data_IF_228175592365
#
_entry.id   IF_228175592365
#
_cell.length_a   1.000
_cell.length_b   1.000
_cell.length_c   1.000
_cell.angle_alpha   90.00
_cell.angle_beta   90.00
_cell.angle_gamma   90.00
#
_symmetry.space_group_name_H-M   'P 1'
#
loop_
_entity.id
_entity.type
_entity.pdbx_description
1 polymer ?
#
# COMPACT_ATOMS: atom_id res chain seq x y z
N UNK A 1 9.53 7.43 -56.45
CA UNK A 1 8.15 6.96 -55.56
C UNK A 1 8.24 5.52 -55.83
N UNK A 2 9.32 4.64 -54.83
CA UNK A 2 9.16 3.11 -55.26
C UNK A 2 8.94 2.59 -53.25
N UNK A 3 8.18 1.41 -53.28
CA UNK A 3 8.42 1.11 -51.60
C UNK A 3 10.06 0.12 -51.71
N UNK A 4 10.38 0.20 -50.31
CA UNK A 4 11.26 -0.79 -50.03
C UNK A 4 10.46 -1.55 -48.60
N UNK A 5 10.54 -2.75 -48.91
CA UNK A 5 9.87 -3.44 -47.53
C UNK A 5 11.79 -3.67 -46.49
N UNK A 6 11.28 -3.39 -45.38
CA UNK A 6 12.30 -4.25 -44.36
C UNK A 6 11.45 -5.32 -44.02
N UNK A 7 12.61 -6.38 -43.81
CA UNK A 7 12.25 -7.86 -43.46
C UNK A 7 12.68 -8.02 -42.38
N UNK A 8 12.06 -8.14 -41.32
CA UNK A 8 12.45 -9.09 -39.89
C UNK A 8 13.67 -10.08 -40.35
N UNK A 9 14.90 -10.12 -39.74
CA UNK A 9 16.07 -10.40 -39.52
C UNK A 9 17.05 -10.18 -38.66
N UNK A 10 16.68 -10.16 -37.14
CA UNK A 10 17.89 -10.71 -36.19
C UNK A 10 17.24 -10.40 -35.08
N UNK A 11 16.64 -11.10 -34.61
CA UNK A 11 15.91 -11.71 -33.18
C UNK A 11 17.15 -11.49 -32.11
N UNK A 12 17.39 -10.03 -31.21
CA UNK A 12 18.05 -10.28 -29.90
C UNK A 12 17.55 -9.86 -29.03
N UNK A 13 16.60 -10.91 -28.18
CA UNK A 13 16.05 -11.39 -26.88
C UNK A 13 16.78 -10.53 -26.01
N UNK A 14 16.58 -9.28 -25.44
CA UNK A 14 17.28 -8.51 -24.52
C UNK A 14 15.89 -8.39 -23.62
N UNK A 15 15.85 -9.12 -22.92
CA UNK A 15 14.66 -9.14 -21.88
C UNK A 15 14.94 -8.51 -20.63
N UNK A 16 14.34 -6.95 -20.66
CA UNK A 16 14.30 -5.96 -19.95
C UNK A 16 12.98 -5.78 -18.91
N UNK A 17 12.61 -7.18 -18.87
CA UNK A 17 10.95 -6.98 -18.18
C UNK A 17 11.07 -7.23 -16.17
N UNK A 18 11.71 -5.35 -16.03
CA UNK A 18 11.28 -4.93 -14.64
C UNK A 18 9.98 -5.03 -14.19
N UNK A 19 8.77 -6.16 -14.77
CA UNK A 19 8.08 -6.51 -13.48
C UNK A 19 9.35 -6.89 -12.04
N UNK A 20 8.68 -5.72 -11.13
CA UNK A 20 9.10 -5.94 -10.01
C UNK A 20 8.87 -7.35 -9.43
N UNK A 21 9.51 -8.16 -9.33
CA UNK A 21 9.15 -9.69 -8.99
C UNK A 21 9.79 -10.06 -7.54
N UNK A 22 8.18 -9.33 -6.73
CA UNK A 22 8.70 -9.89 -5.08
C UNK A 22 8.82 -11.17 -5.28
N UNK A 23 9.92 -11.71 -5.28
CA UNK A 23 10.15 -13.10 -4.81
C UNK A 23 10.33 -12.86 -3.25
N UNK A 24 8.63 -12.96 -2.48
CA UNK A 24 8.48 -13.39 -1.41
C UNK A 24 8.43 -14.24 -0.34
N UNK A 25 9.76 -15.29 -1.23
CA UNK A 25 10.20 -16.40 -0.38
C UNK A 25 10.72 -16.41 0.93
N UNK A 26 9.31 -16.24 1.76
CA UNK A 26 9.66 -16.31 3.39
C UNK A 26 10.75 -18.00 3.50
N UNK A 27 11.63 -17.72 3.84
CA UNK A 27 12.76 -18.88 3.51
C UNK A 27 12.72 -18.87 5.55
N UNK A 28 12.22 -19.95 6.07
CA UNK A 28 11.15 -20.42 7.13
C UNK A 28 12.65 -20.69 7.83
N UNK A 29 13.22 -20.46 9.29
CA UNK A 29 13.83 -20.88 9.93
C UNK A 29 13.96 -22.35 10.14
N UNK A 30 14.90 -23.03 9.51
CA UNK A 30 15.16 -24.31 9.80
C UNK A 30 15.41 -24.72 11.32
N UNK A 31 14.46 -26.09 11.69
CA UNK A 31 15.01 -26.38 12.70
C UNK A 31 16.06 -25.94 14.27
N UNK A 32 14.89 -26.35 15.44
CA UNK A 32 15.17 -26.30 16.48
C UNK A 32 16.40 -27.33 16.74
N UNK A 33 17.17 -27.49 17.44
CA UNK A 33 18.36 -28.53 18.00
C UNK A 33 18.14 -29.42 19.10
N UNK A 34 18.39 -30.43 19.04
CA UNK A 34 17.98 -31.51 20.24
C UNK A 34 19.30 -31.26 20.73
N UNK A 35 19.02 -31.35 22.42
CA UNK A 35 19.67 -31.47 23.41
C UNK A 35 18.81 -31.67 24.91
N UNK A 36 19.01 -32.82 25.45
CA UNK A 36 17.80 -32.75 26.56
C UNK A 36 18.53 -32.68 28.22
N UNK A 37 18.26 -32.19 29.47
CA UNK A 37 18.24 -32.14 30.34
C UNK A 37 18.89 -31.30 31.36
N UNK A 38 19.15 -30.73 32.74
CA UNK A 38 18.82 -31.59 33.82
C UNK A 38 17.67 -30.99 34.62
N UNK A 39 17.39 -31.70 35.67
CA UNK A 39 16.38 -31.21 36.74
C UNK A 39 16.38 -30.59 38.48
N UNK A 40 16.12 -29.52 38.63
CA UNK A 40 15.81 -29.03 40.79
C UNK A 40 14.66 -28.39 40.44
N UNK A 41 13.54 -28.26 41.20
CA UNK A 41 13.00 -28.32 42.24
C UNK A 41 13.63 -27.04 43.13
N UNK A 42 13.29 -26.47 44.22
CA UNK A 42 11.90 -26.95 44.91
C UNK A 42 10.70 -25.28 44.79
N UNK A 43 9.56 -25.52 44.99
CA UNK A 43 8.59 -25.26 46.89
C UNK A 43 9.13 -24.46 47.08
N UNK A 44 8.64 -23.58 48.58
CA UNK A 44 7.16 -23.23 48.19
C UNK A 44 7.09 -21.55 48.22
N UNK A 45 6.11 -21.04 48.81
CA UNK A 45 4.84 -21.07 49.47
C UNK A 45 3.86 -20.05 49.20
N UNK A 46 2.85 -19.94 50.04
CA UNK A 46 1.69 -18.63 50.12
C UNK A 46 1.86 -17.42 51.18
N UNK A 47 1.25 -16.62 51.53
CA UNK A 47 -0.29 -16.37 51.23
C UNK A 47 -0.58 -14.70 51.63
N UNK A 48 -2.05 -14.52 51.22
CA UNK A 48 -2.99 -13.28 52.07
C UNK A 48 -2.58 -11.91 52.20
N UNK A 49 -3.07 -10.93 52.27
CA UNK A 49 -4.74 -10.68 52.32
C UNK A 49 -4.58 -9.14 52.79
N UNK A 50 -5.71 -8.32 52.84
CA UNK A 50 -6.03 -7.03 53.34
C UNK A 50 -5.84 -6.11 53.32
N UNK A 51 -6.44 -4.90 52.96
CA UNK A 51 -8.10 -4.22 53.57
C UNK A 51 -8.19 -3.07 52.98
N UNK A 52 -9.36 -2.81 52.50
CA UNK A 52 -9.87 -1.34 52.27
C UNK A 52 -10.49 -0.70 53.62
N UNK A 53 -10.19 0.64 54.50
CA UNK A 53 -11.53 1.02 54.58
C UNK A 53 -11.76 2.51 53.63
N UNK A 54 -12.05 3.36 53.02
CA UNK A 54 -13.46 4.13 53.05
C UNK A 54 -14.02 5.37 54.06
N UNK A 55 -14.63 6.63 53.01
CA UNK A 55 -15.32 7.52 53.68
C UNK A 55 -14.63 8.80 54.27
N UNK A 56 -15.42 9.57 54.03
CA UNK A 56 -16.44 10.46 54.74
C UNK A 56 -16.42 11.96 53.30
N UNK A 57 -16.90 12.53 53.02
CA UNK A 57 -18.69 13.05 52.95
C UNK A 57 -18.96 14.54 53.33
N UNK A 58 -19.85 15.21 53.09
CA UNK A 58 -20.84 16.46 53.21
C UNK A 58 -20.09 17.48 52.05
N UNK A 59 -20.71 18.18 51.29
CA UNK A 59 -22.24 18.44 51.43
C UNK A 59 -22.24 20.03 52.32
N UNK A 60 -23.11 21.10 51.64
CA UNK A 60 -24.18 21.34 50.39
C UNK A 60 -24.73 22.98 50.98
N UNK A 61 -25.49 23.70 50.18
CA UNK A 61 -25.99 24.41 49.63
C UNK A 61 -27.18 24.65 48.54
N UNK A 62 -28.75 25.18 48.93
CA UNK A 62 -29.24 25.44 47.49
C UNK A 62 -29.86 26.33 47.35
N UNK A 63 -30.16 27.43 46.35
CA UNK A 63 -31.32 27.50 46.44
C UNK A 63 -32.13 28.03 45.01
N UNK A 64 -33.76 26.98 45.00
CA UNK A 64 -34.69 27.48 43.99
C UNK A 64 -34.80 28.65 43.06
N UNK A 65 -35.09 28.98 42.18
CA UNK A 65 -35.96 29.79 41.27
C UNK A 65 -36.86 29.18 40.32
N UNK A 66 -37.39 28.26 40.58
CA UNK A 66 -38.93 27.77 39.36
C UNK A 66 -39.55 28.66 38.19
N UNK A 67 -39.85 28.37 36.92
CA UNK A 67 -40.67 29.09 35.45
C UNK A 67 -40.66 28.09 34.93
N UNK A 68 -42.38 28.05 35.18
CA UNK A 68 -42.59 27.19 34.02
C UNK A 68 -43.84 27.83 32.93
N UNK A 69 -42.82 27.29 31.78
CA UNK A 69 -43.74 27.39 30.43
C UNK A 69 -43.14 26.70 29.68
N UNK A 70 -43.72 25.76 28.80
CA UNK A 70 -43.98 25.32 27.10
C UNK A 70 -43.17 24.38 26.87
N UNK A 71 -43.65 22.87 26.44
CA UNK A 71 -43.60 21.74 25.42
C UNK A 71 -42.89 22.93 24.19
N UNK A 72 -41.68 22.51 23.96
CA UNK A 72 -41.19 22.42 21.91
C UNK A 72 -40.58 20.70 21.76
N UNK A 73 -41.23 20.49 20.61
CA UNK A 73 -40.66 18.90 20.73
C UNK A 73 -39.45 18.47 20.44
N UNK A 74 -39.05 18.04 21.76
CA UNK A 74 -37.53 17.63 21.38
C UNK A 74 -37.73 15.89 20.41
N UNK A 75 -37.26 15.76 19.65
CA UNK A 75 -37.41 14.34 18.99
C UNK A 75 -36.58 13.17 20.27
N UNK A 76 -37.16 12.05 20.28
CA UNK A 76 -36.63 11.31 21.12
C UNK A 76 -35.31 10.40 20.32
N UNK A 77 -33.82 10.99 20.53
CA UNK A 77 -33.03 10.20 20.08
C UNK A 77 -32.78 8.97 20.52
N UNK A 78 -32.93 7.91 19.57
CA UNK A 78 -33.39 6.89 19.66
C UNK A 78 -32.06 6.02 19.86
N UNK A 79 -31.15 6.04 21.10
CA UNK A 79 -30.29 5.83 21.70
C UNK A 79 -30.34 4.07 21.23
N UNK A 80 -29.70 3.59 20.24
CA UNK A 80 -29.84 2.32 19.57
C UNK A 80 -29.04 1.51 20.69
N UNK A 81 -29.50 0.17 21.13
CA UNK A 81 -28.71 -0.70 22.23
C UNK A 81 -27.88 -1.52 21.00
N UNK A 82 -26.49 -1.35 21.72
CA UNK A 82 -25.40 -1.95 20.98
C UNK A 82 -25.46 -3.29 21.05
N UNK A 83 -26.08 -4.20 20.63
CA UNK A 83 -26.28 -6.06 20.54
C UNK A 83 -25.18 -6.52 19.71
N UNK A 84 -24.35 -7.78 20.81
CA UNK A 84 -23.56 -8.59 20.05
C UNK A 84 -24.14 -9.12 19.07
N UNK A 85 -23.35 -9.55 17.55
CA UNK A 85 -24.29 -10.20 16.25
C UNK A 85 -23.81 -11.91 16.84
N UNK A 86 -25.41 -12.36 16.84
CA UNK A 86 -24.99 -14.18 17.00
C UNK A 86 -24.20 -14.58 15.88
N UNK A 87 -24.01 -15.58 16.29
CA UNK A 87 -23.24 -17.02 15.43
C UNK A 87 -23.72 -17.22 13.66
N UNK A 88 -24.72 -16.99 13.97
CA UNK A 88 -26.01 -17.23 12.93
C UNK A 88 -26.22 -15.99 12.20
N UNK A 89 -25.70 -14.63 12.48
CA UNK A 89 -25.72 -13.55 11.92
C UNK A 89 -24.56 -13.21 11.28
N UNK A 90 -22.97 -13.56 12.37
CA UNK A 90 -21.54 -13.59 11.49
C UNK A 90 -21.68 -14.52 10.64
N UNK A 91 -22.44 -15.91 10.43
CA UNK A 91 -22.26 -16.34 9.39
C UNK A 91 -22.96 -16.09 8.00
N UNK A 92 -23.65 -15.47 8.41
CA UNK A 92 -24.32 -14.63 7.44
C UNK A 92 -23.91 -13.73 6.23
N UNK A 93 -23.24 -12.85 7.17
CA UNK A 93 -22.13 -11.67 7.10
C UNK A 93 -20.86 -12.18 6.67
N UNK A 94 -20.50 -13.53 6.66
CA UNK A 94 -19.23 -14.54 6.34
C UNK A 94 -19.64 -15.05 4.85
N UNK A 95 -20.86 -15.34 4.60
CA UNK A 95 -20.93 -15.77 3.34
C UNK A 95 -21.24 -14.39 2.24
N UNK A 96 -21.92 -13.14 2.48
CA UNK A 96 -22.31 -12.19 1.91
C UNK A 96 -20.79 -11.32 1.67
N UNK A 97 -19.90 -11.03 2.42
CA UNK A 97 -18.44 -11.37 2.28
C UNK A 97 -17.85 -11.92 1.63
N UNK A 98 -18.07 -13.33 1.54
CA UNK A 98 -16.84 -14.03 0.44
C UNK A 98 -17.85 -14.09 -0.78
N UNK A 99 -19.03 -13.64 -0.99
CA UNK A 99 -19.15 -13.13 -2.86
C UNK A 99 -18.66 -11.92 -3.22
N UNK A 100 -18.31 -12.43 -4.78
CA UNK A 100 -18.01 -12.03 -5.43
C UNK A 100 -18.41 -10.10 -5.79
N UNK A 101 -19.67 -10.53 -5.13
CA UNK A 101 -20.25 -8.84 -4.93
C UNK A 101 -19.71 -7.92 -3.39
N UNK A 102 -18.64 -9.12 -3.00
CA UNK A 102 -18.63 -7.67 -1.53
C UNK A 102 -17.15 -8.06 -1.02
N UNK A 103 -16.67 -8.94 -1.20
CA UNK A 103 -15.48 -9.22 -1.31
C UNK A 103 -14.23 -8.15 -1.14
N UNK A 104 -14.29 -8.07 -2.68
CA UNK A 104 -13.38 -6.90 -2.94
C UNK A 104 -12.84 -5.32 -2.06
N UNK A 105 -14.34 -5.80 -1.24
CA UNK A 105 -13.89 -4.37 -0.38
C UNK A 105 -13.52 -4.51 1.10
N UNK A 106 -12.56 -6.14 1.17
CA UNK A 106 -12.30 -6.63 2.30
C UNK A 106 -10.73 -6.58 1.94
N UNK A 107 -10.71 -6.59 -0.05
CA UNK A 107 -9.31 -6.74 0.32
C UNK A 107 -7.95 -5.93 0.07
N UNK A 108 -8.70 -4.61 0.53
CA UNK A 108 -7.93 -3.44 0.63
C UNK A 108 -7.95 -2.30 1.77
N UNK A 109 -7.42 -1.73 2.73
CA UNK A 109 -7.87 -0.81 3.53
C UNK A 109 -8.57 0.63 3.47
N UNK A 110 -9.15 1.16 3.37
CA UNK A 110 -9.92 2.56 3.38
C UNK A 110 -10.86 3.00 4.77
N UNK A 111 -10.64 4.54 5.32
CA UNK A 111 -10.89 4.98 6.63
C UNK A 111 -12.49 5.57 5.65
N UNK A 112 -12.62 5.92 4.62
CA UNK A 112 -13.98 6.25 4.28
C UNK A 112 -14.65 5.66 3.04
N UNK A 113 -16.00 6.02 2.28
CA UNK A 113 -16.34 5.88 0.99
C UNK A 113 -15.33 6.46 -0.05
N UNK A 114 -14.82 7.44 -0.31
CA UNK A 114 -14.42 8.12 -1.07
C UNK A 114 -12.75 7.63 -1.21
N UNK A 115 -12.51 6.80 -0.65
CA UNK A 115 -10.70 6.26 -0.38
C UNK A 115 -11.19 4.97 -0.56
N UNK A 116 -12.12 4.10 -0.88
CA UNK A 116 -12.29 3.19 -1.53
C UNK A 116 -11.44 2.77 -3.17
N UNK A 117 -11.02 1.75 -2.62
CA UNK A 117 -9.65 1.59 -3.80
C UNK A 117 -10.81 0.46 -4.70
N UNK A 118 -11.32 1.77 -6.05
CA UNK A 118 -12.43 1.03 -7.05
C UNK A 118 -11.73 -0.75 -7.55
N UNK A 119 -10.66 0.00 -8.18
CA UNK A 119 -9.72 -1.24 -8.89
C UNK A 119 -9.75 -3.21 -8.04
N UNK A 120 -9.93 -3.05 -6.85
CA UNK A 120 -10.23 -3.99 -5.83
C UNK A 120 -11.61 -4.40 -5.82
N UNK A 121 -12.24 -3.84 -5.35
CA UNK A 121 -13.53 -3.75 -5.36
C UNK A 121 -14.28 -4.68 -6.76
N UNK A 122 -14.06 -3.91 -8.03
CA UNK A 122 -14.46 -4.48 -9.63
C UNK A 122 -13.94 -5.47 -9.69
N UNK A 123 -12.32 -5.79 -9.70
CA UNK A 123 -11.92 -6.92 -10.20
C UNK A 123 -12.05 -7.71 -10.86
N UNK A 124 -12.86 -8.80 -9.44
CA UNK A 124 -14.09 -10.08 -10.16
C UNK A 124 -15.33 -9.33 -10.97
N UNK A 125 -15.78 -8.38 -11.23
CA UNK A 125 -16.92 -7.85 -11.47
C UNK A 125 -18.06 -7.58 -10.74
N UNK A 126 -17.48 -7.48 -9.51
CA UNK A 126 -18.84 -7.29 -8.83
C UNK A 126 -20.08 -7.73 -8.42
N UNK A 127 -20.25 -8.69 -8.97
CA UNK A 127 -21.32 -9.46 -9.26
C UNK A 127 -22.49 -8.69 -9.95
N UNK A 128 -21.78 -7.97 -10.72
CA UNK A 128 -22.48 -7.22 -12.00
C UNK A 128 -22.95 -7.88 -13.22
N UNK A 129 -23.91 -8.10 -13.33
CA UNK A 129 -24.12 -8.87 -14.87
C UNK A 129 -23.36 -8.05 -16.21
N UNK A 130 -22.95 -8.70 -17.36
CA UNK A 130 -22.21 -7.74 -18.26
C UNK A 130 -23.49 -7.49 -18.88
N UNK A 131 -23.13 -6.46 -19.97
CA UNK A 131 -24.00 -5.71 -20.52
C UNK A 131 -24.70 -5.61 -21.67
N UNK A 132 -25.79 -5.15 -22.41
CA UNK A 132 -26.71 -5.49 -23.67
C UNK A 132 -25.30 -6.00 -24.89
N UNK A 133 -24.22 -5.56 -24.59
CA UNK A 133 -22.98 -5.65 -25.41
C UNK A 133 -22.83 -6.83 -26.11
N UNK A 134 -22.48 -6.66 -26.80
CA UNK A 134 -22.46 -8.54 -27.03
C UNK A 134 -20.41 -8.26 -26.51
N UNK A 135 -19.94 -9.40 -26.25
CA UNK A 135 -18.47 -9.82 -25.82
C UNK A 135 -17.77 -9.41 -27.27
N UNK A 136 -18.04 -9.62 -28.19
CA UNK A 136 -17.42 -9.91 -29.47
C UNK A 136 -17.01 -8.46 -29.77
N UNK A 137 -17.87 -7.50 -29.76
CA UNK A 137 -17.88 -6.17 -29.84
C UNK A 137 -17.09 -5.33 -28.58
N UNK A 138 -17.30 -5.52 -27.47
CA UNK A 138 -16.51 -4.87 -26.71
C UNK A 138 -14.37 -5.58 -26.30
N UNK A 139 -13.97 -7.15 -26.99
CA UNK A 139 -12.77 -7.05 -26.94
C UNK A 139 -12.55 -6.56 -28.46
N UNK A 140 -13.23 -6.22 -29.42
CA UNK A 140 -12.90 -5.83 -30.40
C UNK A 140 -12.87 -4.20 -30.95
N UNK A 141 -13.01 -3.48 -29.92
CA UNK A 141 -12.78 -2.34 -29.17
C UNK A 141 -11.59 -1.74 -28.44
N UNK A 142 -11.54 -2.58 -26.98
CA UNK A 142 -10.56 -3.04 -26.30
C UNK A 142 -9.09 -3.20 -27.44
N UNK A 143 -9.26 -4.26 -28.01
CA UNK A 143 -7.60 -4.60 -28.72
C UNK A 143 -7.39 -2.71 -29.99
N UNK A 144 -8.39 -2.44 -30.54
CA UNK A 144 -8.01 -0.98 -31.00
C UNK A 144 -7.73 0.02 -30.68
N UNK A 145 -7.86 -0.10 -28.76
CA UNK A 145 -7.55 1.18 -28.34
C UNK A 145 -6.42 0.61 -27.54
N UNK A 146 -5.39 -0.42 -27.75
CA UNK A 146 -4.39 -0.91 -27.54
C UNK A 146 -3.08 -0.31 -27.78
N UNK A 147 -2.04 0.35 -27.12
CA UNK A 147 -1.27 1.09 -27.46
C UNK A 147 0.14 0.06 -28.27
N UNK A 148 0.02 -1.40 -28.15
CA UNK A 148 0.73 -2.18 -28.79
C UNK A 148 0.48 -3.00 -30.08
N UNK A 149 -0.69 -2.42 -30.73
CA UNK A 149 -1.28 -3.12 -31.40
C UNK A 149 -1.84 -4.65 -31.27
N UNK A 150 -2.33 -4.90 -30.16
CA UNK A 150 -2.63 -6.55 -29.47
C UNK A 150 -3.69 -6.68 -30.98
N UNK A 151 -3.26 -8.04 -30.87
CA UNK A 151 -4.12 -9.07 -32.25
C UNK A 151 -4.87 -10.00 -31.46
N UNK A 152 -4.92 -10.22 -30.37
CA UNK A 152 -5.65 -11.35 -29.41
C UNK A 152 -5.55 -10.59 -27.66
N UNK A 153 -6.23 -11.19 -27.34
CA UNK A 153 -6.40 -11.37 -25.44
C UNK A 153 -5.60 -12.42 -25.10
N UNK A 154 -4.43 -12.30 -24.11
CA UNK A 154 -3.92 -12.88 -23.14
C UNK A 154 -4.18 -13.48 -21.91
N UNK A 155 -5.35 -12.58 -21.14
CA UNK A 155 -6.09 -13.10 -19.93
C UNK A 155 -7.63 -12.90 -20.53
N UNK A 156 -8.76 -13.01 -19.55
CA UNK A 156 -9.47 -13.03 -18.79
C UNK A 156 -10.22 -11.64 -19.23
N UNK A 157 -11.09 -10.92 -19.36
CA UNK A 157 -11.80 -9.49 -20.13
C UNK A 157 -12.82 -9.29 -19.34
N UNK A 158 -12.57 -8.68 -18.28
CA UNK A 158 -13.58 -8.01 -17.41
C UNK A 158 -14.42 -6.63 -17.85
N UNK A 159 -15.51 -6.45 -17.64
CA UNK A 159 -16.10 -5.35 -18.66
C UNK A 159 -17.41 -5.03 -17.79
N UNK A 160 -17.10 -3.56 -17.45
CA UNK A 160 -18.37 -2.99 -16.57
C UNK A 160 -18.88 -1.64 -17.45
N UNK A 161 -20.00 -1.24 -17.36
CA UNK A 161 -20.47 0.01 -17.56
C UNK A 161 -20.46 0.87 -16.47
N UNK A 162 -20.51 2.30 -17.30
CA UNK A 162 -19.73 3.01 -16.38
C UNK A 162 -21.21 3.83 -15.84
N UNK A 163 -22.39 3.83 -16.11
CA UNK A 163 -23.85 3.80 -15.60
C UNK A 163 -23.72 2.49 -13.95
N UNK A 164 -23.58 1.22 -14.48
CA UNK A 164 -23.47 0.28 -13.28
C UNK A 164 -22.32 0.29 -12.30
N UNK A 165 -21.43 1.04 -12.68
CA UNK A 165 -20.07 1.70 -11.73
C UNK A 165 -20.39 2.56 -10.83
N UNK A 166 -21.11 3.90 -11.39
CA UNK A 166 -21.69 5.28 -10.75
C UNK A 166 -22.97 4.59 -9.79
N UNK A 167 -24.21 3.82 -10.27
CA UNK A 167 -25.14 3.14 -9.56
C UNK A 167 -23.99 2.24 -8.23
N UNK A 168 -23.58 1.16 -8.71
CA UNK A 168 -23.05 0.17 -7.61
C UNK A 168 -22.49 0.98 -6.90
N UNK A 169 -21.40 2.07 -6.85
CA UNK A 169 -20.91 3.18 -5.55
C UNK A 169 -21.85 3.43 -5.17
N UNK A 170 -23.07 4.13 -5.57
CA UNK A 170 -24.05 5.10 -5.21
C UNK A 170 -24.99 4.54 -4.12
N UNK A 171 -25.08 2.93 -4.38
CA UNK A 171 -25.60 1.66 -3.80
C UNK A 171 -25.07 0.77 -2.61
N UNK A 172 -23.81 0.93 -2.94
CA UNK A 172 -22.76 0.13 -1.47
C UNK A 172 -22.04 1.09 -1.20
N UNK A 173 -22.43 2.77 -1.13
CA UNK A 173 -21.52 3.42 0.24
C UNK A 173 -22.32 4.49 0.01
N UNK A 174 -23.34 4.80 -0.59
CA UNK A 174 -23.99 6.53 -0.16
C UNK A 174 -23.04 7.47 -1.25
N UNK A 175 -22.11 7.52 -1.84
CA UNK A 175 -21.96 8.32 -2.14
C UNK A 175 -21.79 8.13 -3.54
N UNK A 176 -20.83 9.59 -4.36
CA UNK A 176 -20.89 9.39 -5.66
C UNK A 176 -19.24 9.02 -5.96
N UNK A 177 -19.46 8.35 -7.32
CA UNK A 177 -17.65 7.71 -7.72
C UNK A 177 -17.20 8.99 -8.37
N UNK A 178 -18.30 10.41 -8.59
CA UNK A 178 -16.86 11.39 -9.09
C UNK A 178 -16.31 12.15 -7.67
N UNK A 179 -16.94 11.48 -6.37
CA UNK A 179 -15.58 11.52 -5.24
C UNK A 179 -14.94 10.93 -4.73
N UNK A 180 -14.36 9.59 -5.84
CA UNK A 180 -13.87 8.74 -5.31
C UNK A 180 -11.81 9.25 -5.73
N UNK A 181 -11.47 8.99 -4.51
CA UNK A 181 -9.83 9.37 -4.48
C UNK A 181 -9.26 8.01 -5.47
N UNK A 182 -9.33 7.23 -5.14
CA UNK A 182 -8.65 5.63 -5.68
C UNK A 182 -10.09 5.12 -7.44
N UNK A 183 -10.49 5.91 -8.09
CA UNK A 183 -10.95 5.75 -9.60
C UNK A 183 -10.73 4.19 -10.16
N UNK A 184 -11.12 4.03 -10.93
CA UNK A 184 -10.85 2.48 -11.62
C UNK A 184 -9.95 3.15 -12.66
N UNK A 185 -8.72 2.53 -12.57
CA UNK A 185 -7.41 2.84 -13.73
C UNK A 185 -7.31 1.79 -14.81
N UNK A 186 -9.06 1.37 -15.33
CA UNK A 186 -8.91 0.70 -16.45
C UNK A 186 -9.45 1.11 -17.65
N UNK A 187 -9.41 0.70 -18.40
CA UNK A 187 -9.05 0.89 -19.92
C UNK A 187 -10.65 1.91 -20.49
N UNK A 188 -10.99 3.03 -20.48
CA UNK A 188 -12.33 3.17 -20.57
C UNK A 188 -12.95 3.44 -22.35
N UNK A 189 -13.16 2.94 -22.39
CA UNK A 189 -13.82 2.33 -23.69
C UNK A 189 -15.02 3.22 -24.68
N UNK A 190 -14.47 5.02 -24.65
CA UNK A 190 -15.43 6.04 -25.09
C UNK A 190 -16.71 5.98 -25.97
N UNK A 191 -16.60 4.43 -26.76
CA UNK A 191 -17.22 4.13 -27.72
C UNK A 191 -18.38 3.58 -27.16
N UNK A 192 -18.04 2.76 -25.93
CA UNK A 192 -19.54 1.89 -25.48
C UNK A 192 -19.84 2.03 -24.40
N UNK A 193 -19.08 3.35 -23.74
CA UNK A 193 -19.49 4.21 -22.15
C UNK A 193 -19.59 2.89 -21.26
N UNK A 194 -18.32 1.86 -21.40
CA UNK A 194 -17.98 1.25 -20.18
C UNK A 194 -16.46 1.21 -19.75
N UNK A 195 -16.07 0.48 -18.85
CA UNK A 195 -14.38 0.15 -18.32
C UNK A 195 -14.30 -1.08 -18.69
N UNK A 196 -12.93 -1.20 -19.38
CA UNK A 196 -12.67 -3.15 -19.36
C UNK A 196 -11.39 -2.84 -18.63
N UNK A 197 -10.82 -4.10 -18.08
CA UNK A 197 -9.63 -4.72 -17.58
C UNK A 197 -9.50 -6.16 -18.10
N UNK A 198 -8.47 -6.44 -18.54
CA UNK A 198 -7.90 -7.67 -18.41
C UNK A 198 -6.60 -8.15 -17.57
N UNK A 199 -6.97 -9.37 -17.22
CA UNK A 199 -6.05 -9.96 -15.93
C UNK A 199 -5.80 -11.65 -16.37
N UNK A 200 -5.16 -12.05 -15.46
CA UNK A 200 -4.99 -13.69 -15.37
C UNK A 200 -5.03 -14.18 -14.70
N UNK A 201 -5.04 -13.48 -13.40
CA UNK A 201 -5.16 -13.73 -11.89
C UNK A 201 -6.69 -13.68 -11.24
N UNK A 202 -6.82 -13.87 -10.06
CA UNK A 202 -7.89 -13.00 -9.02
C UNK A 202 -7.10 -12.52 -7.77
N UNK A 203 -7.86 -11.03 -7.32
CA UNK A 203 -7.88 -10.44 -5.83
C UNK A 203 -8.29 -11.07 -5.20
N UNK A 204 -9.02 -12.50 -4.83
CA UNK A 204 -9.86 -13.08 -4.04
C UNK A 204 -9.09 -13.26 -2.99
N UNK A 205 -9.71 -12.62 -1.56
CA UNK A 205 -8.69 -12.93 -0.74
C UNK A 205 -10.24 -13.56 0.48
N UNK A 206 -10.00 -14.96 1.01
CA UNK A 206 -11.51 -15.84 2.01
C UNK A 206 -11.16 -15.05 3.23
N UNK A 207 -12.50 -14.14 3.65
CA UNK A 207 -12.98 -13.84 4.76
C UNK A 207 -13.71 -14.41 5.70
N UNK A 208 -13.08 -14.70 7.35
CA UNK A 208 -13.87 -15.28 8.53
C UNK A 208 -14.10 -14.26 9.42
N UNK A 209 -15.15 -14.25 9.63
CA UNK A 209 -15.71 -13.26 10.68
C UNK A 209 -15.49 -14.32 12.21
N UNK A 210 -14.78 -13.01 13.10
CA UNK A 210 -14.63 -13.41 14.30
C UNK A 210 -15.72 -13.00 15.46
N UNK A 211 -16.39 -11.75 15.25
CA UNK A 211 -16.89 -11.24 16.03
C UNK A 211 -17.87 -9.73 15.22
N UNK A 212 -18.56 -9.10 16.29
CA UNK A 212 -19.39 -7.93 15.98
C UNK A 212 -20.26 -7.66 16.60
N UNK A 213 -21.00 -6.34 16.40
CA UNK A 213 -21.96 -5.42 16.87
C UNK A 213 -22.64 -4.61 15.92
N UNK A 214 -24.19 -4.42 16.44
CA UNK A 214 -25.13 -4.28 15.64
C UNK A 214 -25.38 -3.15 16.95
N UNK A 215 -25.44 -1.27 16.01
CA UNK A 215 -25.94 -0.22 16.91
C UNK A 215 -27.11 0.18 16.11
N UNK A 216 -28.31 -0.44 15.88
CA UNK A 216 -29.48 -0.03 14.48
C UNK A 216 -28.84 -0.53 13.62
N UNK A 217 -28.90 -0.17 12.26
CA UNK A 217 -28.39 -0.70 10.95
C UNK A 217 -27.01 -0.53 10.92
N UNK A 218 -26.41 0.00 11.77
CA UNK A 218 -24.83 0.16 12.16
C UNK A 218 -23.87 -0.81 12.40
N UNK A 219 -23.42 -2.01 11.67
CA UNK A 219 -23.07 -3.14 11.99
C UNK A 219 -21.08 -2.37 12.24
N UNK A 220 -20.53 -3.16 13.11
CA UNK A 220 -19.02 -2.88 13.13
C UNK A 220 -18.71 -5.13 13.40
N UNK A 221 -17.75 -5.40 12.29
CA UNK A 221 -17.19 -6.45 12.34
C UNK A 221 -16.15 -6.72 12.04
N UNK A 222 -15.90 -7.53 13.10
CA UNK A 222 -13.77 -7.79 12.99
C UNK A 222 -13.61 -9.00 12.12
N UNK A 223 -13.10 -9.32 11.28
CA UNK A 223 -12.90 -10.62 10.58
C UNK A 223 -10.99 -10.73 10.31
N UNK A 224 -10.88 -12.10 10.32
CA UNK A 224 -9.65 -12.11 9.20
C UNK A 224 -9.52 -12.54 8.29
N UNK A 225 -8.75 -11.95 7.18
CA UNK A 225 -8.27 -12.44 5.65
C UNK A 225 -7.23 -13.29 5.60
N UNK A 226 -6.80 -14.35 4.66
CA UNK A 226 -5.68 -15.36 4.56
C UNK A 226 -5.99 -15.38 3.19
N UNK A 227 -4.75 -15.64 2.36
CA UNK A 227 -4.10 -15.41 1.30
C UNK A 227 -4.71 -16.56 0.54
N UNK A 228 -4.99 -16.17 -0.93
CA UNK A 228 -5.87 -17.91 -2.05
C UNK A 228 -5.27 -19.57 -1.47
N UNK A 229 -3.53 -18.70 -1.69
CA UNK A 229 -3.16 -20.30 -1.42
C UNK A 229 -2.37 -21.02 0.09
N UNK A 230 -2.92 -19.83 0.75
CA UNK A 230 -2.26 -20.53 2.34
C UNK A 230 -3.92 -21.12 2.78
N UNK A 231 -5.00 -20.78 2.29
CA UNK A 231 -6.64 -21.66 2.20
C UNK A 231 -7.20 -21.48 3.28
N UNK A 232 -8.73 -21.73 3.43
CA UNK A 232 -9.61 -21.64 4.24
C UNK A 232 -9.40 -21.98 5.50
N UNK A 233 -8.70 -23.01 5.68
CA UNK A 233 -8.20 -24.14 7.01
C UNK A 233 -7.16 -22.96 7.99
N UNK A 234 -6.76 -22.20 7.38
CA UNK A 234 -5.39 -21.97 8.23
C UNK A 234 -5.26 -20.17 8.54
N UNK A 235 -6.27 -19.48 8.53
CA UNK A 235 -6.41 -18.16 9.38
C UNK A 235 -5.49 -18.12 11.00
N UNK A 236 -4.52 -18.85 11.38
CA UNK A 236 -3.70 -18.41 13.19
C UNK A 236 -2.81 -17.82 12.88
N UNK A 237 -2.55 -17.27 11.88
CA UNK A 237 -1.93 -16.34 12.12
C UNK A 237 -1.73 -14.77 11.52
N UNK A 238 -3.29 -14.88 10.93
CA UNK A 238 -4.10 -13.73 9.97
C UNK A 238 -4.14 -12.89 10.36
N UNK A 239 -3.90 -11.71 9.48
CA UNK A 239 -4.02 -10.38 9.79
C UNK A 239 -5.81 -10.31 10.25
N UNK A 240 -6.04 -9.35 11.17
CA UNK A 240 -6.96 -9.05 11.75
C UNK A 240 -7.61 -7.40 11.37
N UNK A 241 -9.10 -7.59 10.64
CA UNK A 241 -9.60 -6.45 9.98
C UNK A 241 -10.31 -5.81 11.02
N UNK A 242 -11.16 -4.72 11.01
CA UNK A 242 -12.17 -4.19 11.80
C UNK A 242 -13.40 -3.56 10.40
N UNK A 243 -14.72 -3.53 10.17
CA UNK A 243 -15.21 -3.39 9.23
C UNK A 243 -16.41 -2.83 9.61
N UNK A 244 -16.57 -1.10 9.20
CA UNK A 244 -17.76 -0.49 9.43
C UNK A 244 -18.84 -0.19 8.10
N UNK A 245 -19.52 -0.91 8.64
CA UNK A 245 -20.95 -0.55 7.65
C UNK A 245 -22.41 -0.40 8.03
N UNK A 246 -23.14 -0.12 6.96
CA UNK A 246 -24.71 -0.03 7.24
C UNK A 246 -25.62 -1.08 6.77
N UNK A 247 -26.25 -1.61 7.26
CA UNK A 247 -27.12 -2.67 6.79
C UNK A 247 -28.52 -1.78 5.96
N UNK A 248 -29.07 -2.50 5.15
CA UNK A 248 -29.72 -1.59 4.13
C UNK A 248 -31.19 -2.44 3.44
N UNK A 249 -31.77 -1.99 3.22
CA UNK A 249 -32.97 -3.50 2.29
C UNK A 249 -32.58 -4.21 1.35
N UNK A 250 -31.23 -3.19 0.83
CA UNK A 250 -30.91 -4.05 -0.59
C UNK A 250 -28.80 -4.91 -0.26
N UNK A 251 -28.94 -5.17 0.68
CA UNK A 251 -27.58 -5.32 1.05
C UNK A 251 -26.63 -4.44 2.12
N UNK A 252 -25.13 -3.96 1.77
CA UNK A 252 -24.60 -3.44 3.15
C UNK A 252 -24.07 -1.56 2.42
N UNK A 253 -23.91 -1.01 3.33
CA UNK A 253 -23.11 0.34 3.02
C UNK A 253 -21.84 0.55 3.55
N UNK A 254 -20.52 0.15 2.84
CA UNK A 254 -19.12 0.04 3.48
C UNK A 254 -19.04 1.57 3.96
N UNK A 255 -18.09 2.11 4.98
CA UNK A 255 -17.95 2.92 5.43
C UNK A 255 -16.26 3.02 5.60
N UNK A 256 -15.89 1.86 6.61
CA UNK A 256 -14.44 1.71 6.60
C UNK A 256 -13.97 0.61 6.51
N UNK A 257 -12.72 -0.17 6.32
CA UNK A 257 -12.19 -1.14 6.58
C UNK A 257 -10.39 -1.27 6.84
N UNK A 258 -10.24 -1.34 8.04
CA UNK A 258 -8.86 -1.09 8.38
C UNK A 258 -8.14 -2.73 9.26
N UNK A 259 -7.06 -2.37 9.55
CA UNK A 259 -6.56 -3.30 9.98
C UNK A 259 -6.12 -2.84 11.64
N UNK A 260 -6.81 -3.81 12.64
CA UNK A 260 -6.89 -4.06 13.63
C UNK A 260 -6.14 -5.08 14.57
N UNK A 261 -4.63 -4.33 14.78
CA UNK A 261 -3.80 -5.30 15.66
C UNK A 261 -4.78 -5.57 17.22
N UNK A 262 -5.56 -5.36 17.25
CA UNK A 262 -6.14 -5.78 18.51
C UNK A 262 -5.80 -4.92 19.49
N UNK A 263 -5.30 -3.75 19.37
CA UNK A 263 -4.47 -2.98 20.72
C UNK A 263 -4.35 -1.37 19.71
N UNK A 264 -3.89 -0.71 20.35
CA UNK A 264 -3.54 0.69 19.74
C UNK A 264 -2.98 0.65 18.17
N UNK A 265 -2.75 1.64 17.34
CA UNK A 265 -2.75 0.86 15.64
C UNK A 265 -1.59 1.89 15.88
N UNK A 266 -1.42 2.79 16.38
CA UNK A 266 -0.40 3.78 16.48
C UNK A 266 1.10 2.91 17.29
N UNK A 267 0.88 2.75 18.10
CA UNK A 267 1.87 1.67 19.35
C UNK A 267 2.06 0.49 18.33
N UNK A 268 1.09 -0.17 17.79
CA UNK A 268 1.56 -1.11 16.65
C UNK A 268 2.37 -0.82 15.75
N UNK A 269 2.40 0.24 14.94
CA UNK A 269 2.81 0.56 13.60
C UNK A 269 4.56 1.21 14.52
N UNK A 270 4.22 1.87 15.48
CA UNK A 270 5.59 2.08 16.07
C UNK A 270 5.93 1.22 16.49
N UNK A 271 6.17 0.13 17.00
CA UNK A 271 6.65 -1.12 17.33
C UNK A 271 7.30 -1.97 16.31
N UNK A 272 6.87 -2.16 15.36
CA UNK A 272 7.11 -2.16 13.56
C UNK A 272 8.47 -1.56 12.97
N UNK A 273 8.22 -0.31 13.04
CA UNK A 273 9.28 0.63 12.50
C UNK A 273 10.32 0.03 13.81
N UNK A 274 10.17 0.61 14.97
CA UNK A 274 11.62 0.57 16.02
C UNK A 274 12.08 -0.51 15.66
N UNK A 275 11.31 -1.73 15.39
CA UNK A 275 12.43 -3.34 14.83
C UNK A 275 13.14 -3.17 13.81
N UNK A 276 12.65 -2.10 13.20
CA UNK A 276 13.40 -2.26 11.29
C UNK A 276 14.65 -1.02 11.82
N UNK A 277 14.12 -0.29 12.42
CA UNK A 277 15.08 1.19 13.04
C UNK A 277 16.35 0.13 14.01
N UNK A 278 15.75 -0.39 14.99
CA UNK A 278 16.44 -1.04 15.82
C UNK A 278 17.32 -2.19 14.99
N UNK A 279 17.29 -2.64 14.15
CA UNK A 279 17.70 -3.87 12.62
C UNK A 279 18.80 -3.09 12.05
N UNK A 280 19.06 -2.16 11.58
CA UNK A 280 19.41 -0.62 11.02
C UNK A 280 20.70 -0.29 11.95
N UNK A 281 20.53 0.23 13.00
CA UNK A 281 21.12 0.52 14.36
C UNK A 281 21.95 -0.21 14.66
N UNK A 282 21.95 -1.60 15.11
CA UNK A 282 22.58 -2.61 14.90
C UNK A 282 23.37 -2.75 13.90
N UNK A 283 23.25 -2.52 12.68
CA UNK A 283 24.15 -3.54 11.60
C UNK A 283 25.20 -2.37 11.32
N UNK A 284 24.78 -0.89 11.55
CA UNK A 284 25.29 0.25 11.32
C UNK A 284 26.68 0.06 12.62
N UNK A 285 26.33 -0.29 13.96
CA UNK A 285 27.04 0.09 14.95
C UNK A 285 28.33 -0.74 14.90
N UNK A 286 27.72 -2.50 14.09
CA UNK A 286 28.62 -3.29 14.10
C UNK A 286 29.29 -3.20 12.67
N UNK A 287 29.51 -2.27 11.93
CA UNK A 287 30.06 -1.65 11.13
C UNK A 287 29.60 -2.90 9.99
N UNK A 288 28.59 -3.79 9.62
CA UNK A 288 28.36 -5.24 8.69
C UNK A 288 28.85 -4.66 7.42
N UNK A 289 29.26 -5.70 6.75
CA UNK A 289 29.56 -5.46 5.10
C UNK A 289 28.28 -5.86 4.64
N UNK A 290 28.10 -5.17 3.45
CA UNK A 290 27.30 -5.44 2.02
C UNK A 290 26.70 -6.46 2.08
N UNK A 291 27.26 -7.44 2.17
CA UNK A 291 26.52 -9.26 1.68
C UNK A 291 25.58 -8.90 3.00
N UNK A 292 26.50 -8.95 4.11
CA UNK A 292 25.59 -9.30 6.01
C UNK A 292 24.30 -8.26 5.77
N UNK A 293 24.64 -6.89 5.57
CA UNK A 293 23.17 -6.14 5.36
C UNK A 293 22.37 -6.54 4.58
N UNK A 294 22.83 -6.68 3.41
CA UNK A 294 21.70 -7.72 2.31
C UNK A 294 20.95 -8.87 2.83
N UNK A 295 21.66 -9.51 3.88
CA UNK A 295 21.37 -10.99 4.76
C UNK A 295 20.23 -10.65 5.75
N UNK A 296 20.49 -9.21 6.26
CA UNK A 296 19.84 -8.62 7.19
C UNK A 296 18.50 -7.73 6.69
N UNK A 297 18.43 -7.97 5.66
CA UNK A 297 17.27 -7.06 4.67
C UNK A 297 17.66 -5.82 5.14
N UNK A 298 18.75 -4.82 4.73
CA UNK A 298 19.18 -3.58 5.17
C UNK A 298 19.75 -2.96 4.10
N UNK A 299 19.95 -1.77 3.77
CA UNK A 299 19.99 -1.16 2.82
C UNK A 299 21.83 -1.44 2.43
N UNK A 300 22.18 -1.45 1.55
CA UNK A 300 24.11 -1.54 1.63
C UNK A 300 24.64 -0.79 1.17
N UNK A 301 24.08 0.62 0.87
CA UNK A 301 24.49 1.69 0.69
C UNK A 301 24.89 2.03 2.22
N UNK A 302 24.79 1.73 3.47
CA UNK A 302 24.89 2.07 4.46
C UNK A 302 26.52 1.58 4.90
N UNK A 303 27.15 0.55 4.29
CA UNK A 303 28.67 0.64 4.00
C UNK A 303 29.18 1.45 3.26
N UNK A 304 28.79 1.78 2.27
CA UNK A 304 29.42 2.58 1.16
C UNK A 304 29.52 4.27 2.08
N UNK A 305 28.90 4.38 3.49
CA UNK A 305 29.14 5.41 4.00
C UNK A 305 30.50 5.16 5.12
N UNK A 306 30.96 4.54 5.46
CA UNK A 306 31.73 3.89 6.53
C UNK A 306 33.08 3.08 6.01
N UNK A 307 32.76 2.09 4.79
CA UNK A 307 33.70 2.11 4.28
C UNK A 307 34.51 3.10 3.17
N UNK A 308 33.57 4.66 3.52
CA UNK A 308 34.26 5.81 2.31
C UNK A 308 35.47 6.15 2.72
N UNK A 309 36.59 6.38 1.92
CA UNK A 309 37.79 6.75 2.22
C UNK A 309 38.26 7.83 2.54
N UNK A 310 38.49 7.93 4.10
CA UNK A 310 38.64 9.38 4.99
C UNK A 310 36.96 9.51 5.95
N UNK A 311 36.62 8.25 6.28
CA UNK A 311 35.01 8.69 6.85
C UNK A 311 35.88 8.52 8.10
N UNK A 312 35.59 9.17 9.27
CA UNK A 312 36.34 9.14 10.53
C UNK A 312 35.05 9.74 12.04
N UNK A 313 33.47 9.36 11.14
CA UNK A 313 32.72 9.95 12.23
C UNK A 313 32.20 8.78 12.39
N UNK A 314 31.69 8.78 14.04
CA UNK A 314 30.27 7.52 13.94
C UNK A 314 29.28 7.47 13.13
N UNK A 315 29.35 5.95 12.42
CA UNK A 315 27.78 5.35 11.16
C UNK A 315 26.98 5.62 12.20
N UNK A 316 26.91 5.63 13.35
CA UNK A 316 25.19 5.85 13.82
C UNK A 316 25.28 7.38 14.04
N UNK A 317 26.04 8.28 13.84
CA UNK A 317 25.81 9.36 14.29
C UNK A 317 25.44 9.83 12.75
N UNK A 318 25.91 9.56 11.75
CA UNK A 318 25.35 9.98 10.34
C UNK A 318 24.38 9.09 9.78
N UNK A 319 24.17 7.99 9.91
CA UNK A 319 22.91 7.42 9.74
C UNK A 319 22.01 7.45 10.46
N UNK A 320 20.71 7.29 9.88
CA UNK A 320 19.35 7.49 10.63
C UNK A 320 18.10 7.36 9.96
N UNK A 321 16.72 7.75 10.36
CA UNK A 321 15.51 7.15 9.93
C UNK A 321 14.67 8.33 9.75
N UNK A 322 14.38 8.64 9.38
CA UNK A 322 12.87 9.94 8.94
C UNK A 322 11.53 8.96 8.65
N UNK A 323 10.85 10.18 9.54
CA UNK A 323 8.93 9.16 9.27
C UNK A 323 8.28 10.59 9.37
N UNK A 324 7.74 10.24 7.95
CA UNK A 324 6.17 11.24 7.82
C UNK A 324 5.05 10.65 6.61
N UNK A 325 4.23 10.86 6.82
CA UNK A 325 3.00 10.07 5.93
C UNK A 325 3.10 11.13 4.73
N UNK A 326 3.03 10.17 3.26
CA UNK A 326 3.10 10.84 2.09
C UNK A 326 2.23 10.71 1.29
N UNK A 327 1.26 9.32 1.96
CA UNK A 327 0.00 9.15 1.07
C UNK A 327 -1.52 9.93 1.48
N UNK A 328 -1.27 10.80 2.55
CA UNK A 328 -2.19 10.61 3.66
C UNK A 328 -3.44 9.43 3.96
N UNK A 329 -2.60 8.44 4.73
CA UNK A 329 -3.76 7.81 5.18
C UNK A 329 -3.44 7.63 7.02
N UNK A 330 -2.59 8.19 7.28
CA UNK A 330 -2.52 8.42 8.50
C UNK A 330 -1.29 7.60 9.18
N UNK A 331 -1.06 6.99 8.20
CA UNK A 331 0.39 6.18 8.37
C UNK A 331 1.59 6.73 8.38
N UNK A 332 2.60 7.22 9.29
CA UNK A 332 3.99 7.73 8.74
C UNK A 332 4.74 6.77 8.09
N UNK A 333 5.46 7.08 6.67
CA UNK A 333 6.41 5.91 6.24
C UNK A 333 7.76 6.26 6.68
N UNK A 334 8.57 5.18 6.89
CA UNK A 334 9.61 4.53 6.97
C UNK A 334 10.86 5.08 6.43
N UNK A 335 11.62 5.93 6.35
CA UNK A 335 12.35 6.45 5.70
C UNK A 335 14.30 6.09 5.93
N UNK A 336 14.78 5.24 5.63
CA UNK A 336 16.21 5.49 5.75
C UNK A 336 17.13 6.10 5.07
N UNK A 337 18.43 6.89 5.29
CA UNK A 337 19.18 7.79 4.99
C UNK A 337 20.28 8.40 5.66
N UNK A 338 21.38 9.21 5.62
CA UNK A 338 22.60 9.57 5.86
C UNK A 338 22.46 11.27 5.77
N UNK A 339 22.77 12.06 7.26
CA UNK A 339 22.92 13.62 7.54
C UNK A 339 24.38 14.22 6.42
N UNK A 340 25.04 12.91 5.90
CA UNK A 340 26.34 13.77 5.90
C UNK A 340 26.66 14.08 4.32
N UNK A 341 27.15 15.32 3.81
CA UNK A 341 27.07 16.11 2.83
C UNK A 341 27.75 14.89 1.77
N UNK A 342 27.23 14.47 0.61
CA UNK A 342 27.85 13.54 -0.39
C UNK A 342 26.75 12.35 -0.34
N UNK A 343 25.75 12.49 1.10
CA UNK A 343 25.41 11.15 0.97
C UNK A 343 24.11 11.03 1.59
N UNK A 344 23.24 12.37 1.05
CA UNK A 344 22.48 13.14 2.01
C UNK A 344 20.92 13.23 0.95
N UNK A 345 21.03 12.98 -0.23
CA UNK A 345 20.06 13.78 -1.22
C UNK A 345 19.18 12.40 -1.26
N UNK A 346 19.44 10.80 -1.51
CA UNK A 346 18.60 9.97 -1.74
C UNK A 346 18.38 8.87 -0.27
N UNK A 347 17.15 8.41 -0.35
CA UNK A 347 16.44 7.67 0.50
C UNK A 347 17.27 6.37 0.25
N UNK A 348 17.77 5.61 0.81
CA UNK A 348 18.34 3.84 1.01
C UNK A 348 17.39 3.15 1.09
N UNK A 349 16.36 3.23 1.71
CA UNK A 349 15.29 2.62 1.97
C UNK A 349 14.10 3.02 2.16
N UNK A 350 12.73 2.65 1.67
CA UNK A 350 11.52 3.05 2.15
C UNK A 350 10.70 2.39 2.30
N UNK A 351 10.34 2.08 3.86
CA UNK A 351 8.96 0.90 3.97
C UNK A 351 7.80 2.03 4.29
N UNK A 352 6.02 1.02 4.49
CA UNK A 352 4.93 1.35 4.98
C UNK A 352 4.15 0.24 5.54
N UNK A 353 3.98 0.88 6.60
CA UNK A 353 2.34 -0.61 7.21
C UNK A 353 1.30 -0.50 6.35
N UNK A 354 1.17 -2.04 5.78
CA UNK A 354 0.11 -1.94 5.11
C UNK A 354 -1.01 -3.70 5.48
N UNK A 355 -1.75 -3.79 6.30
CA UNK A 355 -2.30 -5.23 6.85
C UNK A 355 -1.78 -5.76 7.73
N UNK A 356 -1.01 -4.47 8.67
CA UNK A 356 -0.40 -5.17 9.74
C UNK A 356 1.11 -5.93 9.49
N UNK A 357 1.69 -5.58 8.44
CA UNK A 357 2.79 -5.80 7.97
C UNK A 357 3.80 -4.76 7.09
N UNK A 358 4.88 -4.94 7.19
CA UNK A 358 5.56 -3.57 6.71
C UNK A 358 6.10 -4.21 4.80
N UNK A 359 5.83 -3.18 3.75
CA UNK A 359 6.48 -3.65 2.82
C UNK A 359 7.07 -2.38 2.89
N UNK A 360 8.36 -2.88 1.96
CA UNK A 360 9.41 -1.74 0.97
C UNK A 360 8.93 -1.53 -0.13
N UNK A 361 8.78 0.18 -0.27
CA UNK A 361 8.48 1.17 -0.85
C UNK A 361 9.08 1.20 -2.21
N UNK A 362 10.74 1.28 -1.83
CA UNK A 362 12.03 1.67 -2.77
C UNK A 362 13.11 1.35 -2.08
N UNK A 363 14.02 0.70 -3.34
CA UNK A 363 15.40 0.33 -2.42
C UNK A 363 16.34 0.80 -3.44
N UNK A 364 17.26 2.25 -3.08
CA UNK A 364 18.34 2.19 -3.42
C UNK A 364 19.51 1.56 -3.96
N UNK A 365 20.32 1.45 -5.03
CA UNK A 365 21.62 0.87 -5.09
C UNK A 365 22.64 1.13 -5.67
N UNK A 366 23.39 1.42 -6.34
CA UNK A 366 24.60 1.68 -7.09
C UNK A 366 24.38 2.66 -8.26
N UNK A 367 23.25 1.92 -8.47
CA UNK A 367 23.33 2.82 -9.88
C UNK A 367 21.50 2.98 -10.03
N UNK A 368 20.86 2.63 -9.12
CA UNK A 368 19.23 3.50 -9.00
C UNK A 368 18.88 3.90 -7.85
N UNK A 369 18.47 5.15 -7.39
CA UNK A 369 18.33 6.41 -6.47
C UNK A 369 17.22 6.89 -6.48
N UNK A 370 16.18 6.39 -5.45
CA UNK A 370 15.24 7.43 -5.18
C UNK A 370 15.41 8.83 -4.06
N UNK A 371 15.00 9.90 -4.82
CA UNK A 371 14.53 10.80 -3.73
C UNK A 371 13.14 11.50 -3.52
N UNK A 372 13.06 11.54 -2.29
CA UNK A 372 11.53 12.06 -1.65
C UNK A 372 11.26 13.77 -1.99
N UNK A 373 10.26 13.69 -2.64
CA UNK A 373 9.40 15.18 -3.01
C UNK A 373 9.18 15.51 -1.86
N UNK A 374 8.72 17.05 -1.99
CA UNK A 374 7.76 17.65 -0.56
C UNK A 374 6.38 17.43 -0.71
N UNK A 375 5.74 16.49 -1.81
CA UNK A 375 4.41 16.09 -2.24
C UNK A 375 4.65 15.04 -1.99
N UNK A 376 4.99 13.92 -1.53
CA UNK A 376 5.03 12.26 -1.23
C UNK A 376 5.35 12.03 -2.25
N UNK A 377 5.86 12.67 -3.66
CA UNK A 377 6.41 12.44 -4.75
C UNK A 377 7.66 11.73 -4.75
N UNK A 378 8.21 10.88 -5.88
CA UNK A 378 9.86 10.31 -5.77
C UNK A 378 10.82 10.76 -7.44
N UNK A 379 11.42 10.99 -7.27
CA UNK A 379 12.33 10.62 -8.32
C UNK A 379 13.05 10.05 -8.38
N UNK A 380 13.23 8.34 -9.26
CA UNK A 380 14.13 7.71 -9.41
C UNK A 380 15.11 8.27 -10.33
N UNK A 381 16.44 8.28 -10.25
CA UNK A 381 17.32 8.19 -11.10
C UNK A 381 18.19 7.26 -11.32
N UNK A 382 18.02 6.42 -12.88
CA UNK A 382 19.11 5.26 -13.17
C UNK A 382 20.15 5.84 -13.89
N UNK A 383 21.24 5.58 -13.70
CA UNK A 383 22.55 5.51 -14.13
C UNK A 383 23.07 4.29 -14.82
N UNK A 384 23.41 3.80 -15.85
CA UNK A 384 23.65 2.54 -16.32
C UNK A 384 25.30 2.57 -16.88
N UNK A 385 26.00 1.28 -16.58
CA UNK A 385 27.13 1.66 -17.36
C UNK A 385 27.32 1.13 -18.89
N UNK A 386 25.56 0.90 -18.80
CA UNK A 386 25.29 0.23 -20.32
C UNK A 386 25.20 1.39 -21.46
N UNK A 387 25.29 2.70 -20.51
CA UNK A 387 24.71 3.82 -22.08
C UNK A 387 23.75 4.38 -21.72
N UNK A 388 22.78 3.91 -21.00
CA UNK A 388 21.33 4.52 -21.22
C UNK A 388 21.06 4.81 -19.56
N UNK A 389 20.86 6.52 -19.43
CA UNK A 389 20.45 7.22 -18.06
C UNK A 389 19.24 7.87 -17.80
N UNK A 390 18.53 7.85 -16.86
CA UNK A 390 17.10 8.37 -17.09
C UNK A 390 16.63 8.71 -15.49
N UNK A 391 15.78 9.74 -15.48
CA UNK A 391 15.00 9.93 -14.28
C UNK A 391 13.63 10.14 -14.85
N UNK A 392 12.82 9.62 -13.65
CA UNK A 392 11.44 9.08 -13.88
C UNK A 392 10.80 9.91 -12.44
N UNK A 393 9.47 10.73 -12.92
CA UNK A 393 8.77 10.81 -11.69
C UNK A 393 8.07 9.86 -11.36
N UNK A 394 7.78 9.36 -9.94
CA UNK A 394 6.76 8.07 -9.61
C UNK A 394 5.73 9.26 -8.55
N UNK A 395 4.70 8.23 -8.60
CA UNK A 395 4.21 8.34 -7.21
C UNK A 395 3.80 6.84 -6.36
N UNK A 396 3.41 7.04 -5.20
CA UNK A 396 2.63 5.80 -4.66
C UNK A 396 1.17 5.70 -5.21
N UNK A 397 0.73 4.40 -5.37
CA UNK A 397 -0.22 3.86 -6.37
C UNK A 397 -0.86 2.75 -5.77
N UNK A 398 -2.28 2.42 -5.91
CA UNK A 398 -2.59 1.10 -5.92
C UNK A 398 -3.10 0.77 -4.06
N UNK A 399 -3.25 0.04 -3.88
CA UNK A 399 -3.84 -0.76 -2.46
C UNK A 399 -2.76 -1.20 -1.88
N UNK A 400 -2.36 -1.76 -2.96
CA UNK A 400 -0.46 -2.19 -1.96
C UNK A 400 0.93 -1.29 -2.07
N UNK A 401 0.15 0.10 -2.31
CA UNK A 401 1.40 0.89 -1.69
C UNK A 401 2.73 0.87 -2.96
N UNK A 402 2.64 0.50 -4.27
CA UNK A 402 3.75 0.37 -5.18
C UNK A 402 3.84 1.51 -5.41
N UNK A 403 5.14 2.27 -6.57
CA UNK A 403 5.58 2.88 -6.88
C UNK A 403 5.13 2.81 -8.31
N UNK A 404 4.49 3.81 -8.76
CA UNK A 404 3.86 3.87 -10.29
C UNK A 404 4.65 4.93 -10.93
N UNK A 405 5.15 5.52 -12.57
CA UNK A 405 5.34 6.56 -12.90
C UNK A 405 4.64 7.18 -13.28
N UNK A 406 5.29 8.15 -13.63
CA UNK A 406 3.89 9.55 -14.11
C UNK A 406 4.75 10.15 -15.33
N UNK A 407 5.89 10.61 -15.35
CA UNK A 407 6.16 11.19 -16.51
C UNK A 407 7.88 10.56 -16.18
N UNK A 408 8.67 10.94 -17.86
CA UNK A 408 9.85 10.45 -17.35
C UNK A 408 10.99 10.96 -18.52
N UNK A 409 12.01 11.15 -18.11
CA UNK A 409 13.27 11.36 -19.36
C UNK A 409 14.44 10.84 -19.38
N UNK A 410 15.26 9.91 -20.59
CA UNK A 410 15.81 9.22 -20.52
C UNK A 410 16.91 9.94 -21.56
N UNK A 411 17.96 9.46 -21.71
CA UNK A 411 19.70 9.70 -22.28
C UNK A 411 19.76 7.72 -22.82
N UNK A 412 20.08 7.67 -24.02
CA UNK A 412 20.42 6.34 -24.31
C UNK A 412 21.44 6.34 -25.86
N UNK A 413 22.47 5.78 -25.70
CA UNK A 413 23.85 5.67 -26.64
C UNK A 413 23.58 4.40 -27.95
N UNK A 414 23.31 4.54 -29.18
CA UNK A 414 22.86 3.64 -30.24
C UNK A 414 23.74 4.07 -31.10
N UNK A 415 24.39 2.89 -31.30
CA UNK A 415 25.88 3.11 -32.38
C UNK A 415 26.68 4.80 -32.58
N UNK A 416 27.06 4.53 -31.16
CA UNK A 416 27.76 6.27 -31.24
C UNK A 416 26.74 7.81 -31.69
N UNK A 417 25.93 7.24 -31.59
CA UNK A 417 25.21 8.56 -31.48
C UNK A 417 23.82 8.35 -30.65
N UNK A 418 23.88 9.88 -29.71
CA UNK A 418 23.27 9.67 -28.33
C UNK A 418 21.88 10.44 -28.84
N UNK A 419 21.07 9.81 -27.99
CA UNK A 419 19.41 9.90 -28.23
C UNK A 419 18.90 10.53 -26.63
N UNK A 420 17.81 11.68 -27.05
CA UNK A 420 17.08 12.16 -25.84
C UNK A 420 15.37 11.96 -25.77
N UNK A 421 15.17 11.11 -25.48
CA UNK A 421 13.05 11.27 -25.16
C UNK A 421 12.35 11.42 -23.67
N UNK A 422 11.18 11.81 -23.56
CA UNK A 422 10.43 11.91 -23.10
C UNK A 422 9.61 11.06 -23.00
N UNK A 423 9.30 10.32 -21.94
CA UNK A 423 7.19 9.92 -21.86
C UNK A 423 6.82 10.89 -21.27
N UNK A 424 5.39 10.73 -21.16
CA UNK A 424 4.45 11.05 -20.10
C UNK A 424 3.43 9.86 -19.66
N UNK A 425 4.31 8.95 -19.50
CA UNK A 425 3.99 7.45 -18.70
C UNK A 425 5.04 7.24 -17.97
N UNK A 426 5.82 8.01 -17.92
CA UNK A 426 7.54 8.17 -17.31
C UNK A 426 8.25 6.35 -18.14
N UNK A 427 7.40 5.61 -18.91
CA UNK A 427 8.16 4.31 -19.56
C UNK A 427 8.29 5.03 -21.00
N UNK A 428 10.01 4.95 -20.50
CA UNK A 428 11.22 5.46 -21.68
C UNK A 428 11.33 4.31 -22.51
N UNK A 429 10.58 3.13 -23.25
CA UNK A 429 10.42 2.39 -24.24
C UNK A 429 9.11 2.18 -24.68
N UNK A 430 8.20 3.46 -24.29
CA UNK A 430 6.74 3.31 -24.85
C UNK A 430 6.88 3.81 -26.40
N UNK A 431 6.30 3.48 -27.26
CA UNK A 431 5.74 3.92 -28.93
C UNK A 431 5.75 5.68 -28.72
N UNK A 432 4.80 5.91 -27.76
CA UNK A 432 4.42 7.38 -27.38
C UNK A 432 5.53 8.11 -26.97
N UNK A 433 6.89 7.45 -26.97
CA UNK A 433 7.73 8.62 -26.17
C UNK A 433 8.30 9.27 -27.31
N UNK A 434 8.43 10.73 -26.92
CA UNK A 434 8.94 11.51 -27.87
C UNK A 434 10.42 12.36 -27.40
N UNK A 435 10.68 12.24 -28.71
CA UNK A 435 12.31 12.54 -29.32
C UNK A 435 12.80 13.85 -28.27
N UNK A 436 13.40 14.47 -27.81
CA UNK A 436 14.35 15.68 -26.96
C UNK A 436 15.46 16.53 -27.59
N UNK A 437 14.90 17.27 -27.29
CA UNK A 437 16.99 17.69 -26.89
C UNK A 437 17.74 17.57 -25.69
N UNK A 438 19.00 17.42 -25.70
CA UNK A 438 19.57 17.72 -25.03
C UNK A 438 19.48 18.70 -23.69
N UNK A 439 19.36 19.76 -24.53
CA UNK A 439 19.04 21.05 -23.79
C UNK A 439 17.27 20.41 -22.88
N UNK A 440 16.52 20.05 -23.46
CA UNK A 440 15.17 19.41 -22.71
C UNK A 440 15.72 18.95 -21.67
N UNK A 441 16.23 17.26 -21.83
CA UNK A 441 16.85 16.55 -21.18
C UNK A 441 17.46 17.11 -19.80
N UNK A 442 18.32 17.97 -20.01
CA UNK A 442 18.96 18.59 -18.86
C UNK A 442 18.61 19.62 -18.56
N UNK A 443 16.93 20.35 -18.96
CA UNK A 443 16.17 20.99 -17.98
C UNK A 443 15.13 20.47 -16.81
N UNK A 444 14.65 19.18 -17.65
CA UNK A 444 14.16 18.18 -17.13
C UNK A 444 14.75 17.92 -15.34
N UNK A 445 16.00 17.08 -15.70
CA UNK A 445 17.01 16.51 -14.89
C UNK A 445 17.51 17.18 -13.83
N UNK A 446 17.53 19.05 -13.90
CA UNK A 446 18.09 20.34 -13.39
C UNK A 446 16.43 20.55 -12.40
N UNK A 447 15.55 20.44 -13.02
CA UNK A 447 14.27 20.66 -12.18
C UNK A 447 13.93 19.59 -10.99
N UNK A 448 14.09 18.65 -11.25
CA UNK A 448 14.22 17.54 -9.97
C UNK A 448 15.15 17.51 -9.34
N UNK A 449 16.34 17.58 -9.27
CA UNK A 449 17.79 17.83 -8.59
C UNK A 449 17.01 19.28 -7.89
N UNK A 450 16.28 20.31 -8.50
CA UNK A 450 16.23 21.47 -7.12
C UNK A 450 14.84 21.36 -6.50
N UNK A 451 14.13 20.25 -6.51
CA UNK A 451 13.00 20.08 -6.15
C UNK A 451 12.99 18.84 -5.06
N UNK A 452 14.05 17.69 -4.88
CA UNK A 452 14.32 17.39 -3.96
C UNK A 452 14.77 17.58 -2.23
N UNK A 453 13.45 16.98 -1.99
CA UNK A 453 13.35 16.91 -0.04
C UNK A 453 14.62 16.87 0.39
N UNK A 454 15.33 17.97 1.50
CA UNK A 454 16.22 18.09 2.26
C UNK A 454 15.99 17.50 3.32
N UNK A 455 15.80 16.35 3.26
CA UNK A 455 15.51 15.26 4.74
C UNK A 455 16.53 15.68 5.93
N UNK A 456 16.39 15.53 7.13
CA UNK A 456 17.30 15.20 8.25
C UNK A 456 16.50 13.87 8.98
N UNK A 457 17.32 13.29 8.90
CA UNK A 457 17.14 11.79 9.47
C UNK A 457 17.73 12.38 11.02
N UNK A 458 16.92 11.40 11.53
CA UNK A 458 17.39 11.01 13.29
C UNK A 458 18.57 10.13 13.58
N UNK A 459 19.38 10.50 13.67
CA UNK A 459 20.40 9.73 13.68
C UNK A 459 19.97 8.34 14.79
N UNK A 460 20.63 7.26 14.26
CA UNK A 460 20.77 5.66 14.62
C UNK A 460 20.95 5.78 16.25
N UNK A 461 22.04 6.60 16.57
CA UNK A 461 22.76 7.38 17.95
C UNK A 461 21.56 7.72 18.72
N UNK A 462 20.45 8.45 18.56
CA UNK A 462 19.59 8.61 19.19
C UNK A 462 18.67 7.33 19.98
N UNK A 463 18.93 5.79 19.43
CA UNK A 463 18.39 4.78 19.76
C UNK A 463 19.27 3.62 20.82
N UNK A 464 20.60 4.16 21.37
CA UNK A 464 21.38 3.27 21.78
C UNK A 464 21.23 3.02 23.40
#
# INVERSE_FOLDING_TARGET
MLKRFYRLSELVLISGLCVSLITGCSFLPFGKGDSESVISSEEDDASEESEDPASESEAASDVDSSTDSKEESASEEDSAEVKELSSAELSSIEEDLNSTRYNGFTTAEFDSPENIWWDEVFYNGAEIEATEIDHSTVVDEYLKESANEEEELYGDLTYISKADVEKFVQETTGASYSSASHPLNWRYIKKLDLYAFEHGDTNYAPVKCISGTAEGDKLTVEFVSAWYDEGASDFGDATKFKLIMYKTDSGYRFVSNEWDPGRDKAEAVSEMYDDIIKRYAKAVSEYQDADTLRSNNCSTLCADVYTAKGFHDDPADVLGYYLTDIDHDGIDELFIGANKRGYVDAVYDAFTIHKGTWTRICMSDFNNKYYLMPDGSFYEEQLSNGGRDSVTHLEMQGSYKFLTPIDGVAHYVENDTDYWIYSDDGYSWDYNSKQITEEEYSFYYRKAKLAYMKIRFTPFSSRQ
#
